data_IF_161962937947
#
_entry.id   IF_161962937947
#
_cell.length_a   1.000
_cell.length_b   1.000
_cell.length_c   1.000
_cell.angle_alpha   90.00
_cell.angle_beta   90.00
_cell.angle_gamma   90.00
#
_symmetry.space_group_name_H-M   'P 1'
#
loop_
_entity.id
_entity.type
_entity.pdbx_description
1 polymer ?
#
# COMPACT_ATOMS: atom_id res chain seq x y z
N UNK A 1 -19.92 -15.90 1.58
CA UNK A 1 -18.83 -14.82 1.21
C UNK A 1 -19.10 -13.95 2.30
N UNK A 2 -18.07 -13.37 3.07
CA UNK A 2 -18.25 -13.04 4.30
C UNK A 2 -18.32 -11.12 3.39
N UNK A 3 -19.74 -10.11 4.22
CA UNK A 3 -19.82 -9.12 3.67
C UNK A 3 -18.72 -8.06 3.28
N UNK A 4 -18.48 -7.64 2.72
CA UNK A 4 -16.96 -6.37 2.34
C UNK A 4 -17.13 -4.87 2.61
N UNK A 5 -16.83 -4.39 2.88
CA UNK A 5 -17.24 -2.88 2.88
C UNK A 5 -16.19 -2.24 2.68
N UNK A 6 -16.18 -0.31 2.54
CA UNK A 6 -14.41 0.05 2.05
C UNK A 6 -14.53 1.01 3.07
N UNK A 7 -13.07 0.82 4.10
CA UNK A 7 -12.30 1.74 4.68
C UNK A 7 -11.51 2.65 4.03
N UNK A 8 -11.94 4.03 4.14
CA UNK A 8 -12.06 4.99 3.05
C UNK A 8 -10.93 6.19 4.38
N UNK A 9 -9.69 6.20 3.80
CA UNK A 9 -8.51 7.46 4.41
C UNK A 9 -9.42 8.45 3.88
N UNK A 10 -9.36 9.63 4.49
CA UNK A 10 -9.50 11.17 3.73
C UNK A 10 -8.55 12.03 3.34
N UNK A 11 -7.11 11.42 3.70
CA UNK A 11 -5.94 12.08 3.88
C UNK A 11 -5.30 11.90 2.40
N UNK A 12 -5.35 10.52 2.22
CA UNK A 12 -4.84 9.52 1.11
C UNK A 12 -5.39 9.25 -0.25
N UNK A 13 -6.89 9.36 0.24
CA UNK A 13 -7.85 9.31 -0.57
C UNK A 13 -7.76 7.83 -1.06
N UNK A 14 -7.08 6.82 0.15
CA UNK A 14 -7.41 5.63 -0.06
C UNK A 14 -8.23 4.69 0.05
N UNK A 15 -8.89 3.75 -0.83
CA UNK A 15 -9.87 2.69 -0.85
C UNK A 15 -9.60 1.55 -0.36
N UNK A 16 -9.43 0.74 1.14
CA UNK A 16 -9.38 -0.52 1.46
C UNK A 16 -10.43 -1.52 1.32
N UNK A 17 -10.51 -2.68 0.76
CA UNK A 17 -11.85 -3.43 1.18
C UNK A 17 -11.32 -4.35 1.89
N UNK A 18 -12.70 -4.14 2.97
CA UNK A 18 -12.14 -4.74 4.40
C UNK A 18 -13.82 -5.41 5.03
N UNK A 19 -13.81 -6.51 6.23
CA UNK A 19 -14.60 -7.03 6.92
C UNK A 19 -14.69 -6.49 7.97
N UNK A 20 -15.92 -6.47 9.00
CA UNK A 20 -15.97 -6.14 10.18
C UNK A 20 -15.13 -6.91 10.96
N UNK A 21 -15.15 -7.96 10.94
CA UNK A 21 -14.65 -8.95 11.76
C UNK A 21 -12.52 -8.45 11.41
N UNK A 22 -12.39 -8.80 10.37
CA UNK A 22 -11.02 -7.70 9.99
C UNK A 22 -10.96 -6.09 11.05
N UNK A 23 -11.89 -5.78 10.91
CA UNK A 23 -11.38 -4.22 11.07
C UNK A 23 -11.79 -4.41 12.68
N UNK A 24 -12.51 -4.92 13.57
CA UNK A 24 -13.06 -5.15 14.54
C UNK A 24 -11.36 -5.69 15.47
N UNK A 25 -10.91 -6.63 14.76
CA UNK A 25 -9.29 -7.02 15.26
C UNK A 25 -8.82 -5.91 15.08
N UNK A 26 -8.34 -5.62 14.25
CA UNK A 26 -7.12 -4.21 13.69
C UNK A 26 -7.26 -3.13 14.53
N UNK A 27 -8.77 -2.58 14.66
CA UNK A 27 -9.38 -1.17 15.75
C UNK A 27 -9.13 -1.42 16.82
N UNK A 28 -9.16 -2.39 17.50
CA UNK A 28 -9.61 -2.39 19.02
C UNK A 28 -10.90 -2.17 18.86
N UNK A 29 -12.05 -2.58 18.21
CA UNK A 29 -13.17 -2.01 18.23
C UNK A 29 -14.47 -3.16 18.34
N UNK A 30 -15.60 -3.05 18.91
CA UNK A 30 -16.24 -3.73 18.82
C UNK A 30 -17.33 -3.42 17.63
N UNK A 31 -18.17 -4.83 16.80
CA UNK A 31 -18.62 -4.89 15.68
C UNK A 31 -19.78 -3.63 15.77
N UNK A 32 -20.20 -3.57 16.94
CA UNK A 32 -21.81 -2.35 16.74
C UNK A 32 -21.28 -1.42 16.77
N UNK A 33 -19.74 -0.99 17.44
CA UNK A 33 -19.30 0.42 17.41
C UNK A 33 -18.83 0.54 15.71
N UNK A 34 -18.49 -0.48 15.17
CA UNK A 34 -18.34 -0.36 13.44
C UNK A 34 -20.07 -0.28 12.56
N UNK A 35 -20.74 -0.88 13.04
CA UNK A 35 -22.00 -0.81 12.74
C UNK A 35 -22.59 0.71 12.50
N UNK A 36 -22.15 1.13 14.11
CA UNK A 36 -22.51 2.58 14.07
C UNK A 36 -21.88 3.91 13.24
N UNK A 37 -20.21 3.29 13.29
CA UNK A 37 -19.81 4.16 12.55
C UNK A 37 -20.04 4.18 10.87
N UNK A 38 -20.24 3.47 10.59
CA UNK A 38 -20.93 2.89 8.86
C UNK A 38 -22.35 3.81 8.89
N UNK A 39 -23.27 3.44 9.51
CA UNK A 39 -24.28 3.97 10.01
C UNK A 39 -24.68 5.53 9.70
N UNK A 40 -23.61 6.31 10.79
CA UNK A 40 -23.51 7.19 10.78
C UNK A 40 -22.34 8.05 10.24
N UNK A 41 -21.89 7.36 8.99
CA UNK A 41 -20.62 7.87 8.54
C UNK A 41 -19.56 8.80 9.53
N UNK A 42 -19.64 7.81 10.92
CA UNK A 42 -18.49 8.44 11.62
C UNK A 42 -17.67 8.40 11.34
N UNK A 43 -16.15 9.57 11.80
CA UNK A 43 -14.71 9.14 11.78
C UNK A 43 -14.23 7.48 13.17
N UNK A 44 -13.87 6.86 12.52
CA UNK A 44 -12.84 6.08 13.41
C UNK A 44 -11.78 6.67 13.39
N UNK A 45 -11.78 7.65 14.74
CA UNK A 45 -10.59 8.02 15.27
C UNK A 45 -9.15 7.63 15.42
N UNK A 46 -8.80 6.19 15.28
CA UNK A 46 -8.01 5.50 15.78
C UNK A 46 -7.29 5.47 14.34
N UNK A 47 -8.09 5.33 13.77
CA UNK A 47 -7.74 5.15 11.64
C UNK A 47 -7.30 5.81 11.47
N UNK A 48 -8.35 7.27 11.94
CA UNK A 48 -8.59 8.07 10.43
C UNK A 48 -9.01 8.16 9.68
N UNK A 49 -9.74 6.85 9.71
CA UNK A 49 -10.69 6.14 8.39
C UNK A 49 -12.20 6.30 8.52
N UNK A 50 -13.02 6.29 7.68
CA UNK A 50 -14.26 6.26 7.30
C UNK A 50 -14.97 5.15 7.33
N UNK A 51 -15.56 4.41 7.51
CA UNK A 51 -16.51 2.96 7.49
C UNK A 51 -17.81 2.93 6.45
N UNK A 52 -17.41 2.48 4.47
CA UNK A 52 -18.24 2.64 4.14
C UNK A 52 -18.87 1.37 3.26
N UNK A 53 -20.28 1.69 3.20
CA UNK A 53 -20.65 0.49 1.88
C UNK A 53 -20.24 0.34 0.43
N UNK A 54 -20.13 -1.04 -0.43
CA UNK A 54 -18.86 -1.08 -1.10
C UNK A 54 -20.02 0.16 -2.29
N UNK A 55 -21.31 -0.30 -2.45
CA UNK A 55 -21.98 0.73 -3.44
C UNK A 55 -22.10 2.43 -3.32
N UNK A 56 -20.92 2.50 -2.18
CA UNK A 56 -21.26 4.09 -1.77
C UNK A 56 -20.94 4.93 -2.76
N UNK A 57 -21.98 6.04 -3.29
CA UNK A 57 -21.68 6.97 -4.31
C UNK A 57 -20.20 7.83 -4.30
N UNK A 58 -19.69 8.15 -5.33
CA UNK A 58 -18.38 8.66 -5.27
C UNK A 58 -18.44 10.25 -4.86
N UNK A 59 -19.88 10.83 -4.68
CA UNK A 59 -20.01 11.72 -3.95
C UNK A 59 -19.90 12.03 -2.85
N UNK A 60 -20.10 10.84 -1.92
CA UNK A 60 -19.98 10.65 -0.76
C UNK A 60 -18.56 10.62 -0.29
N UNK A 61 -17.86 10.19 -1.22
CA UNK A 61 -16.28 10.26 -0.69
C UNK A 61 -15.67 11.90 -0.80
N UNK A 62 -16.35 12.45 -1.97
CA UNK A 62 -16.35 13.55 -2.34
C UNK A 62 -16.14 14.55 -0.87
N UNK A 63 -17.46 14.38 -0.29
CA UNK A 63 -18.01 14.82 0.33
C UNK A 63 -17.30 15.24 1.98
N UNK A 64 -17.16 13.63 2.15
CA UNK A 64 -15.60 13.05 3.40
C UNK A 64 -14.33 13.94 3.05
N UNK A 65 -14.22 13.71 1.87
CA UNK A 65 -12.63 14.90 1.65
C UNK A 65 -12.63 15.97 1.95
N UNK A 66 -14.08 16.85 1.22
CA UNK A 66 -13.99 17.92 1.72
C UNK A 66 -14.50 18.45 3.47
N UNK A 67 -14.71 17.10 4.46
CA UNK A 67 -15.13 17.41 5.65
C UNK A 67 -13.49 17.34 6.55
N UNK A 68 -12.22 16.42 6.07
CA UNK A 68 -11.32 16.53 6.25
C UNK A 68 -10.18 17.92 6.32
N UNK A 69 -10.27 18.37 7.48
CA UNK A 69 -9.11 19.27 7.67
C UNK A 69 -7.82 19.07 8.01
N UNK A 70 -6.82 19.54 7.07
CA UNK A 70 -5.78 19.12 7.36
C UNK A 70 -4.80 20.55 7.69
N UNK A 71 -3.93 20.97 9.06
CA UNK A 71 -3.69 22.26 8.57
C UNK A 71 -2.62 22.76 8.42
N UNK A 72 -1.99 21.40 7.75
CA UNK A 72 -0.52 22.23 7.10
C UNK A 72 -0.55 21.51 5.51
N UNK A 73 -1.85 21.57 5.01
CA UNK A 73 -1.86 21.32 3.68
C UNK A 73 -2.35 22.37 2.66
N UNK A 74 -0.97 22.68 2.05
CA UNK A 74 -0.87 23.81 0.79
C UNK A 74 -0.87 23.50 -0.23
N UNK A 75 -1.83 24.60 -0.82
CA UNK A 75 -2.59 24.17 -2.24
C UNK A 75 -2.13 24.96 -3.65
N UNK A 76 -1.72 24.42 -4.49
CA UNK A 76 -1.49 24.88 -6.07
C UNK A 76 -1.72 24.52 -6.91
N UNK A 77 -2.16 25.55 -7.89
CA UNK A 77 -2.72 25.56 -9.58
C UNK A 77 -1.86 24.50 -10.19
N UNK A 78 -2.88 23.83 -11.28
CA UNK A 78 -2.09 23.94 -12.06
C UNK A 78 -2.16 24.67 -13.05
N UNK A 79 -1.05 24.92 -13.94
CA UNK A 79 -1.10 25.60 -15.24
C UNK A 79 -1.86 25.28 -16.37
N UNK A 80 -2.55 26.41 -16.75
CA UNK A 80 -3.45 26.02 -17.85
C UNK A 80 -4.96 25.24 -17.61
N UNK A 81 -5.00 25.04 -16.51
CA UNK A 81 -6.30 24.37 -15.86
C UNK A 81 -7.05 24.86 -14.65
N UNK A 82 -8.33 24.32 -14.79
CA UNK A 82 -9.41 24.97 -13.15
C UNK A 82 -8.99 24.15 -11.97
N UNK A 83 -7.68 23.57 -11.89
CA UNK A 83 -7.12 22.53 -11.15
C UNK A 83 -6.22 22.81 -10.20
N UNK A 84 -6.67 22.32 -8.39
CA UNK A 84 -5.17 22.50 -7.67
C UNK A 84 -5.56 21.02 -7.15
N UNK A 85 -3.84 20.85 -6.73
CA UNK A 85 -3.32 19.89 -6.42
C UNK A 85 -2.68 20.44 -5.11
N UNK A 86 -2.76 19.41 -3.82
CA UNK A 86 -2.27 19.97 -2.50
C UNK A 86 -0.90 18.83 -2.37
N UNK A 87 -0.52 20.00 -0.77
CA UNK A 87 0.95 18.84 -0.43
C UNK A 87 0.27 17.42 0.00
N UNK A 88 -0.44 17.33 -0.26
CA UNK A 88 -1.13 15.38 0.51
C UNK A 88 -1.64 14.92 -0.52
N UNK A 89 -1.58 15.72 -2.15
CA UNK A 89 -1.74 15.01 -3.24
C UNK A 89 -2.99 14.69 -2.87
N UNK A 90 -3.99 15.34 -2.74
CA UNK A 90 -5.20 15.59 -3.13
C UNK A 90 -6.03 16.88 -3.85
N UNK A 91 -7.10 16.31 -4.63
CA UNK A 91 -7.07 17.12 -5.66
C UNK A 91 -8.77 17.97 -5.46
N UNK A 92 -8.76 18.95 -6.17
CA UNK A 92 -9.95 19.77 -6.21
C UNK A 92 -10.23 20.21 -7.90
N UNK A 93 -11.23 20.75 -8.56
CA UNK A 93 -11.24 21.26 -9.26
C UNK A 93 -12.15 22.33 -8.81
N UNK A 94 -12.11 23.69 -10.18
CA UNK A 94 -13.34 24.36 -9.54
C UNK A 94 -14.28 24.41 -10.16
N UNK A 95 -15.97 24.37 -10.05
CA UNK A 95 -17.15 24.51 -11.08
C UNK A 95 -17.77 25.50 -10.67
N UNK A 96 -17.81 26.57 -11.59
CA UNK A 96 -18.62 27.77 -11.02
C UNK A 96 -17.45 28.65 -10.20
N UNK A 97 -17.80 28.49 -8.91
CA UNK A 97 -17.08 29.40 -7.73
C UNK A 97 -17.17 29.04 -7.37
N UNK A 98 -17.19 27.31 -6.81
CA UNK A 98 -17.09 26.17 -5.95
C UNK A 98 -15.60 25.23 -6.41
N UNK A 99 -14.70 25.47 -5.28
CA UNK A 99 -13.87 23.72 -5.71
C UNK A 99 -14.67 22.76 -4.96
N UNK A 100 -14.80 21.50 -5.45
CA UNK A 100 -15.34 20.23 -5.67
C UNK A 100 -14.02 19.11 -5.18
N UNK A 101 -14.06 18.46 -4.13
CA UNK A 101 -12.57 17.79 -4.35
C UNK A 101 -12.91 16.52 -5.46
N UNK A 102 -11.77 16.20 -5.84
CA UNK A 102 -11.64 14.83 -7.13
C UNK A 102 -10.69 13.38 -6.54
N UNK A 103 -11.10 12.34 -6.80
CA UNK A 103 -11.06 11.03 -6.54
C UNK A 103 -9.72 11.10 -7.57
N UNK A 104 -8.82 10.53 -6.95
CA UNK A 104 -8.01 9.73 -8.18
C UNK A 104 -8.65 8.56 -8.23
N UNK A 105 -8.40 7.92 -9.78
CA UNK A 105 -9.18 6.26 -9.76
C UNK A 105 -7.73 5.31 -9.30
N UNK A 106 -8.42 4.57 -8.32
CA UNK A 106 -7.43 3.36 -7.68
C UNK A 106 -7.50 2.14 -8.94
N UNK A 107 -6.18 1.88 -9.68
CA UNK A 107 -6.09 1.39 -10.64
C UNK A 107 -6.29 -0.79 -10.18
N UNK A 108 -7.09 -1.13 -10.73
CA UNK A 108 -7.52 -2.23 -9.78
C UNK A 108 -6.03 -3.51 -9.95
N UNK A 109 -5.27 -3.04 -10.89
CA UNK A 109 -3.78 -3.43 -10.76
C UNK A 109 -2.61 -3.43 -10.21
N UNK A 110 -2.44 -3.35 -8.92
CA UNK A 110 -1.24 -2.69 -7.85
C UNK A 110 -0.59 -1.54 -8.46
N UNK A 111 -1.68 -0.33 -8.90
CA UNK A 111 -0.86 0.63 -9.57
C UNK A 111 -1.28 1.95 -9.00
N UNK A 112 -0.06 2.89 -9.07
CA UNK A 112 -0.52 4.34 -8.67
C UNK A 112 -1.86 4.87 -9.53
N UNK A 113 -2.24 5.99 -8.41
CA UNK A 113 -3.47 6.66 -8.69
C UNK A 113 -3.64 7.24 -10.01
N UNK A 114 -4.15 6.99 -10.87
CA UNK A 114 -4.56 8.36 -11.60
C UNK A 114 -5.93 9.00 -11.74
N UNK A 115 -5.45 10.31 -12.11
CA UNK A 115 -6.29 11.16 -12.45
C UNK A 115 -6.66 11.91 -13.82
N UNK A 116 -7.96 12.16 -14.02
CA UNK A 116 -7.98 12.97 -15.27
C UNK A 116 -8.59 14.27 -15.18
N UNK A 117 -7.08 15.29 -15.59
CA UNK A 117 -7.11 16.52 -15.77
C UNK A 117 -7.31 17.50 -16.78
N UNK A 118 -8.62 18.42 -16.91
CA UNK A 118 -8.20 19.17 -17.94
C UNK A 118 -7.15 20.18 -17.86
N UNK A 119 -6.44 20.21 -19.13
CA UNK A 119 -5.20 20.90 -18.89
C UNK A 119 -5.34 22.00 -20.82
N UNK A 120 -4.94 23.17 -20.60
CA UNK A 120 -5.36 23.76 -21.79
C UNK A 120 -6.13 23.43 -22.87
N UNK A 121 -7.61 23.41 -22.42
CA UNK A 121 -8.84 22.16 -23.24
C UNK A 121 -8.98 20.86 -23.46
N UNK A 122 -7.54 19.86 -23.24
CA UNK A 122 -7.40 18.67 -23.44
C UNK A 122 -7.30 17.88 -22.45
N UNK A 123 -8.15 17.15 -22.18
CA UNK A 123 -8.08 16.21 -20.86
C UNK A 123 -7.39 14.98 -21.10
N UNK A 124 -6.10 15.24 -20.26
CA UNK A 124 -5.10 14.56 -20.05
C UNK A 124 -5.24 13.45 -18.46
N UNK A 125 -5.04 12.02 -19.02
CA UNK A 125 -4.82 10.71 -17.83
C UNK A 125 -3.82 10.89 -17.74
N UNK A 126 -3.29 11.06 -16.22
CA UNK A 126 -1.99 11.05 -15.37
C UNK A 126 -1.83 10.21 -14.27
N UNK A 127 -0.56 9.90 -13.75
CA UNK A 127 -0.62 9.30 -12.29
C UNK A 127 -0.60 10.45 -11.64
N UNK A 128 -1.33 10.50 -10.57
CA UNK A 128 -1.72 11.58 -9.89
C UNK A 128 -0.28 12.00 -9.01
N UNK A 129 0.96 11.24 -8.27
CA UNK A 129 2.08 12.19 -7.96
C UNK A 129 2.74 12.73 -8.65
N UNK A 130 2.71 12.79 -10.16
CA UNK A 130 3.37 13.62 -11.10
C UNK A 130 3.53 14.64 -10.53
N UNK A 131 1.49 15.24 -10.48
CA UNK A 131 1.60 16.78 -10.44
C UNK A 131 1.55 17.76 -9.18
N UNK A 132 1.75 16.69 -8.20
CA UNK A 132 2.57 16.73 -6.76
C UNK A 132 3.80 17.18 -6.89
N UNK A 133 4.54 15.97 -7.62
CA UNK A 133 6.46 16.58 -8.14
C UNK A 133 6.67 17.49 -8.62
N UNK A 134 5.33 17.69 -9.30
CA UNK A 134 5.84 18.84 -10.34
C UNK A 134 5.80 20.19 -9.74
N UNK A 135 4.46 20.73 -9.33
CA UNK A 135 4.27 21.60 -8.65
C UNK A 135 5.25 22.17 -6.93
N UNK A 136 5.35 20.87 -5.91
CA UNK A 136 6.26 20.88 -5.05
C UNK A 136 7.54 20.68 -4.79
N UNK A 137 7.89 19.98 -5.67
CA UNK A 137 9.26 19.53 -5.26
C UNK A 137 10.31 19.34 -6.63
N UNK A 138 9.63 19.64 -7.75
CA UNK A 138 10.49 20.20 -8.99
C UNK A 138 10.94 19.05 -10.10
N UNK A 139 11.35 19.28 -11.24
CA UNK A 139 11.67 18.23 -12.36
C UNK A 139 12.47 16.82 -11.31
N UNK A 140 12.33 16.13 -12.18
CA UNK A 140 12.66 14.77 -12.11
C UNK A 140 14.06 14.82 -12.98
N UNK A 141 15.24 14.83 -12.14
CA UNK A 141 16.34 14.35 -12.84
C UNK A 141 16.74 12.92 -13.96
N UNK A 142 17.34 13.69 -14.77
CA UNK A 142 17.82 12.63 -15.80
C UNK A 142 17.98 11.06 -15.48
N UNK A 143 17.56 10.00 -15.72
CA UNK A 143 17.62 8.88 -15.65
C UNK A 143 16.70 8.53 -14.31
N UNK A 144 16.06 9.49 -13.42
CA UNK A 144 15.70 9.03 -12.43
C UNK A 144 13.69 8.80 -12.37
N UNK A 145 13.49 7.59 -11.77
CA UNK A 145 11.87 7.61 -11.72
C UNK A 145 10.87 8.24 -10.39
N UNK A 146 10.35 8.73 -10.50
CA UNK A 146 9.37 9.35 -9.30
C UNK A 146 8.98 7.40 -7.97
N UNK A 147 9.14 7.98 -6.84
CA UNK A 147 8.70 6.34 -5.92
C UNK A 147 8.76 7.26 -4.61
N UNK A 148 7.64 6.38 -4.15
CA UNK A 148 6.99 6.55 -2.74
C UNK A 148 7.84 5.60 -1.78
N UNK A 149 8.54 6.85 -1.25
CA UNK A 149 9.40 5.83 0.07
C UNK A 149 8.45 5.17 0.95
N UNK A 150 7.43 5.04 1.64
CA UNK A 150 6.91 3.73 2.02
C UNK A 150 6.18 2.83 1.56
N UNK A 151 6.35 2.84 0.07
CA UNK A 151 5.61 1.87 -1.00
C UNK A 151 4.18 1.84 -0.88
N UNK A 152 3.93 2.75 -0.22
CA UNK A 152 2.15 3.19 -0.58
C UNK A 152 1.69 3.95 -1.51
N UNK A 153 1.37 3.74 -2.45
CA UNK A 153 1.38 3.69 -4.06
C UNK A 153 0.00 5.33 -4.21
N UNK A 154 -1.12 5.21 -2.57
CA UNK A 154 -1.98 5.83 -2.79
C UNK A 154 -1.40 7.13 -2.17
N UNK A 155 -0.50 7.05 -1.29
CA UNK A 155 0.04 7.91 -0.18
C UNK A 155 0.97 9.20 -0.99
N UNK A 156 0.20 9.99 -1.91
CA UNK A 156 1.22 11.25 -2.70
C UNK A 156 1.54 12.35 -1.79
N UNK A 157 1.43 12.38 -0.37
CA UNK A 157 2.06 13.31 0.52
C UNK A 157 3.74 14.04 -0.04
N UNK A 158 3.75 14.70 -0.19
CA UNK A 158 5.32 15.66 -0.97
C UNK A 158 6.41 14.77 -0.11
N UNK A 159 6.50 14.61 0.91
CA UNK A 159 7.29 14.40 2.05
C UNK A 159 7.31 12.35 1.71
N UNK A 160 6.51 11.81 0.67
CA UNK A 160 6.69 10.43 1.23
C UNK A 160 7.32 9.88 -0.62
N UNK A 161 7.00 11.58 -1.71
CA UNK A 161 7.71 11.11 -2.75
C UNK A 161 9.27 11.53 -2.88
N UNK A 162 9.71 10.53 -3.66
CA UNK A 162 10.98 10.89 -4.41
C UNK A 162 11.63 10.90 -5.30
N UNK A 163 13.28 10.59 -5.88
CA UNK A 163 13.37 10.18 -6.74
C UNK A 163 14.38 8.79 -6.61
N UNK A 164 14.27 7.88 -7.18
CA UNK A 164 14.84 6.73 -7.57
C UNK A 164 15.72 6.36 -8.72
N UNK A 165 17.09 6.20 -9.28
CA UNK A 165 17.26 5.72 -10.36
C UNK A 165 16.44 4.11 -10.86
N UNK A 166 16.01 4.14 -11.72
CA UNK A 166 15.40 2.31 -12.00
C UNK A 166 16.26 1.18 -11.98
N UNK A 167 17.58 1.54 -11.63
CA UNK A 167 18.08 0.11 -11.52
C UNK A 167 18.35 0.29 -9.68
N UNK A 168 17.98 0.93 -9.09
CA UNK A 168 17.73 1.33 -7.51
C UNK A 168 16.23 0.76 -7.25
N UNK A 169 15.58 0.90 -8.03
CA UNK A 169 14.20 0.43 -7.87
C UNK A 169 13.91 -0.76 -8.04
N UNK A 170 14.37 -1.32 -9.18
CA UNK A 170 14.62 -2.84 -9.82
C UNK A 170 15.02 -3.67 -8.59
N UNK A 171 16.30 -3.10 -7.95
CA UNK A 171 17.20 -4.06 -6.65
C UNK A 171 16.01 -4.01 -6.03
N UNK A 172 15.16 -2.80 -5.32
CA UNK A 172 14.21 -2.63 -4.33
C UNK A 172 13.23 -3.75 -4.62
N UNK A 173 12.53 -3.57 -5.38
CA UNK A 173 11.54 -4.41 -5.76
C UNK A 173 11.86 -6.08 -6.51
N UNK A 174 12.92 -6.26 -6.53
CA UNK A 174 13.12 -7.52 -7.04
C UNK A 174 13.63 -8.02 -5.86
N UNK A 175 15.09 -7.30 -4.84
CA UNK A 175 14.96 -7.88 -3.34
C UNK A 175 13.97 -8.21 -2.45
N UNK A 176 12.98 -7.95 -2.72
CA UNK A 176 11.69 -7.57 -1.81
C UNK A 176 10.64 -8.77 -2.24
N UNK A 177 10.86 -9.33 -3.75
CA UNK A 177 10.09 -10.30 -4.40
C UNK A 177 11.05 -11.72 -4.50
N UNK A 178 12.72 -11.77 -4.63
CA UNK A 178 13.15 -12.54 -4.10
C UNK A 178 13.71 -12.72 -2.66
N UNK A 179 13.17 -12.55 -1.87
CA UNK A 179 13.60 -12.41 -0.43
C UNK A 179 12.63 -13.83 -0.14
N UNK A 180 13.06 -15.15 0.01
CA UNK A 180 12.57 -16.10 0.33
C UNK A 180 12.82 -16.83 1.60
N UNK A 181 11.49 -16.54 2.25
CA UNK A 181 11.74 -17.25 4.04
C UNK A 181 12.25 -18.50 3.86
N UNK A 182 12.99 -18.48 4.89
CA UNK A 182 13.57 -20.07 5.24
C UNK A 182 13.13 -20.43 6.25
N UNK A 183 12.86 -21.95 6.26
CA UNK A 183 12.52 -22.08 7.73
C UNK A 183 13.08 -23.34 8.01
N UNK A 184 13.74 -22.90 9.81
CA UNK A 184 14.37 -24.51 9.91
C UNK A 184 13.40 -25.37 10.86
N UNK A 185 13.85 -26.48 10.61
CA UNK A 185 12.64 -27.50 11.17
C UNK A 185 13.35 -28.52 12.07
N UNK A 186 12.87 -29.03 13.17
CA UNK A 186 13.48 -30.22 13.71
C UNK A 186 13.65 -31.18 13.60
N UNK A 187 14.60 -31.94 13.08
CA UNK A 187 14.54 -33.05 12.31
C UNK A 187 13.49 -34.56 12.74
N UNK A 188 13.55 -34.39 14.69
CA UNK A 188 13.06 -35.69 15.32
C UNK A 188 11.58 -35.66 15.35
N UNK A 189 11.22 -34.26 15.33
CA UNK A 189 9.54 -34.25 15.73
C UNK A 189 8.76 -33.36 14.83
N UNK A 190 9.88 -32.74 13.62
CA UNK A 190 9.29 -31.69 12.81
C UNK A 190 9.12 -30.22 12.84
N UNK A 191 9.12 -29.87 13.81
CA UNK A 191 8.34 -28.90 14.63
C UNK A 191 9.50 -27.63 13.82
N UNK A 192 8.60 -26.36 13.45
CA UNK A 192 9.33 -25.48 12.79
C UNK A 192 9.79 -24.92 14.19
N UNK A 193 11.14 -24.79 13.95
CA UNK A 193 11.96 -24.21 15.09
C UNK A 193 12.25 -22.50 15.09
N UNK A 194 12.71 -22.27 13.95
CA UNK A 194 12.85 -20.63 13.59
C UNK A 194 12.50 -20.80 12.15
N UNK A 195 12.49 -18.84 11.52
CA UNK A 195 11.89 -18.85 10.26
C UNK A 195 12.94 -17.45 10.37
N UNK A 196 13.74 -17.38 9.02
CA UNK A 196 14.44 -16.52 9.15
C UNK A 196 14.05 -15.51 7.42
N UNK A 197 14.47 -14.16 7.35
CA UNK A 197 13.47 -13.67 5.89
C UNK A 197 14.29 -13.57 4.43
N UNK A 198 15.99 -14.90 4.92
CA UNK A 198 16.77 -14.81 3.57
C UNK A 198 17.04 -16.08 4.40
N UNK A 199 17.91 -16.74 3.47
CA UNK A 199 18.80 -17.80 3.04
C UNK A 199 20.17 -17.18 3.71
N UNK A 200 20.70 -16.11 3.23
CA UNK A 200 21.82 -15.11 4.38
C UNK A 200 21.66 -15.08 5.14
N UNK A 201 20.53 -14.53 6.20
CA UNK A 201 20.37 -14.45 7.52
C UNK A 201 20.09 -15.82 7.97
N UNK A 202 19.97 -17.17 7.78
CA UNK A 202 19.72 -18.27 7.87
C UNK A 202 20.99 -18.75 8.15
N UNK A 203 21.89 -18.59 7.06
CA UNK A 203 23.47 -19.22 7.06
C UNK A 203 24.35 -18.53 8.08
N UNK A 204 23.67 -17.00 8.14
CA UNK A 204 24.78 -16.42 9.16
C UNK A 204 24.56 -16.79 10.57
N UNK A 205 22.94 -16.57 11.31
CA UNK A 205 22.70 -17.05 12.04
C UNK A 205 22.81 -18.58 12.65
N UNK A 206 23.44 -19.32 11.94
CA UNK A 206 23.29 -20.77 12.09
C UNK A 206 25.11 -21.22 11.59
N UNK A 207 25.73 -20.31 11.63
CA UNK A 207 27.55 -20.05 11.16
C UNK A 207 28.06 -21.17 10.21
N UNK A 208 26.52 -21.18 9.01
CA UNK A 208 27.26 -21.81 7.84
C UNK A 208 26.93 -20.60 6.37
N UNK A 209 27.16 -21.37 5.23
CA UNK A 209 27.23 -20.67 3.59
C UNK A 209 26.16 -21.34 3.37
N UNK A 210 25.52 -19.70 2.76
CA UNK A 210 24.14 -19.77 1.84
C UNK A 210 23.82 -21.19 1.49
N UNK A 211 24.96 -21.33 0.54
CA UNK A 211 24.80 -22.86 -0.70
C UNK A 211 24.27 -24.26 -0.07
N UNK A 212 25.18 -24.41 0.93
CA UNK A 212 24.90 -25.11 2.45
C UNK A 212 23.27 -25.88 2.42
N UNK A 213 22.69 -24.76 3.05
CA UNK A 213 21.48 -24.54 2.84
C UNK A 213 20.52 -24.62 2.33
N UNK A 214 20.61 -23.44 0.76
CA UNK A 214 20.18 -23.82 0.10
C UNK A 214 19.76 -25.21 -1.14
N UNK A 215 21.27 -25.82 -1.09
CA UNK A 215 21.35 -27.23 -1.42
C UNK A 215 20.57 -28.26 -0.70
N UNK A 216 20.66 -27.94 0.64
CA UNK A 216 19.63 -28.73 2.02
C UNK A 216 18.26 -28.72 1.22
N UNK A 217 17.47 -27.48 0.59
CA UNK A 217 16.40 -27.45 0.67
C UNK A 217 15.83 -27.87 -0.72
N UNK A 218 17.10 -27.97 -2.43
CA UNK A 218 16.79 -28.01 -3.41
C UNK A 218 16.68 -30.00 -3.44
N UNK A 219 17.83 -30.52 -2.37
CA UNK A 219 17.83 -32.01 -2.68
C UNK A 219 17.08 -32.73 -1.68
N UNK A 220 16.05 -31.86 -1.05
CA UNK A 220 14.72 -32.33 0.37
C UNK A 220 15.71 -33.12 1.37
N UNK A 221 17.49 -32.66 1.72
CA UNK A 221 17.86 -33.34 2.77
C UNK A 221 18.43 -32.57 3.71
N UNK A 222 18.41 -33.32 5.32
CA UNK A 222 18.87 -32.47 6.33
C UNK A 222 20.18 -31.65 6.03
N UNK A 223 20.74 -30.59 6.82
CA UNK A 223 21.67 -29.52 6.98
C UNK A 223 22.41 -29.40 8.39
N UNK A 224 23.14 -29.19 8.99
CA UNK A 224 23.80 -28.59 9.92
C UNK A 224 22.66 -29.14 10.85
N UNK A 225 22.13 -30.54 10.98
CA UNK A 225 21.21 -31.22 12.45
C UNK A 225 19.95 -30.89 12.05
N UNK A 226 19.50 -30.03 11.05
CA UNK A 226 17.97 -29.54 10.75
C UNK A 226 17.70 -30.12 9.55
N UNK A 227 16.15 -30.31 9.06
CA UNK A 227 15.66 -30.04 8.04
C UNK A 227 15.25 -28.20 7.88
N UNK A 228 15.51 -27.84 6.68
CA UNK A 228 15.64 -26.85 5.89
C UNK A 228 14.32 -26.38 4.12
N UNK A 229 13.28 -25.82 4.56
CA UNK A 229 12.79 -25.49 3.59
C UNK A 229 12.26 -23.86 3.89
N UNK A 230 11.62 -23.91 2.19
CA UNK A 230 11.01 -22.42 1.62
C UNK A 230 9.47 -22.65 2.48
N UNK A 231 8.82 -21.31 3.02
CA UNK A 231 7.57 -20.99 3.69
C UNK A 231 6.87 -21.28 2.63
N UNK A 232 6.96 -21.53 1.69
CA UNK A 232 5.78 -21.82 0.75
C UNK A 232 5.53 -23.61 0.80
N UNK A 233 6.82 -24.04 0.70
CA UNK A 233 6.98 -25.42 0.90
C UNK A 233 6.14 -26.15 2.32
N UNK A 234 6.36 -25.26 3.37
CA UNK A 234 6.12 -25.49 4.69
C UNK A 234 4.20 -25.51 4.28
N UNK A 235 3.79 -23.82 3.90
CA UNK A 235 2.41 -23.69 4.01
C UNK A 235 1.68 -25.05 2.76
N UNK A 236 2.13 -24.88 1.94
CA UNK A 236 1.42 -26.59 0.92
C UNK A 236 1.23 -27.70 1.91
N UNK A 237 2.44 -28.32 2.53
CA UNK A 237 2.16 -29.45 3.38
C UNK A 237 1.27 -29.25 4.38
N UNK A 238 0.86 -28.04 4.89
CA UNK A 238 0.30 -27.89 6.29
C UNK A 238 -1.67 -27.43 5.51
N UNK A 239 -1.44 -27.18 4.52
CA UNK A 239 -2.88 -27.13 3.53
C UNK A 239 -2.97 -28.37 2.79
N UNK A 240 -2.32 -29.18 3.03
CA UNK A 240 -2.62 -30.33 2.33
C UNK A 240 -1.98 -31.53 2.75
N UNK A 241 -2.21 -31.94 4.08
CA UNK A 241 -2.11 -32.85 4.95
C UNK A 241 -3.64 -33.20 5.32
N UNK A 242 -4.07 -34.32 5.27
CA UNK A 242 -5.24 -34.64 5.42
C UNK A 242 -5.42 -34.78 7.12
#
# INVERSE_FOLDING_TARGET
>A
MEKQFILFDPRTAERKVVTLELLAGMAGRTKEGLRYALQHRSKIRSLNCYLLEEDTPISVFRELLAKEVILDEVWRDIPNSRWQVSSYGRYRSRVQERWVYRLPDMNKKKGSLKISIQIAGKVERLNAHKKVVELFIGEVPEGYVIYHKNGNKSYNHVDNLGFITKWALFQREATSRLKKTVVKIDRKNGKVIEEYPSLIVAADANFTDESTIQRAIKQNRPAIGFIWKWEEQVADELLYAD
#
